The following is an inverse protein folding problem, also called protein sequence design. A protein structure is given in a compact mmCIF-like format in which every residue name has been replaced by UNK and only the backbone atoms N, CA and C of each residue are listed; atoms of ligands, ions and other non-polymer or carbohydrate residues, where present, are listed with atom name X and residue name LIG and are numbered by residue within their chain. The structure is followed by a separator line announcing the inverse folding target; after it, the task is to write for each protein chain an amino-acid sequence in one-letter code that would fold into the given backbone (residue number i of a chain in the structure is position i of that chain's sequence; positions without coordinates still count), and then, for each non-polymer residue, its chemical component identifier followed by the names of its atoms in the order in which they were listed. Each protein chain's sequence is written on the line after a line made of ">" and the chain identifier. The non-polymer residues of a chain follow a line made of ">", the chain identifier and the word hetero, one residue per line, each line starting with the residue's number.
data_IF_974186235525
#
_entry.id   IF_974186235525
#
_cell.length_a   1.000
_cell.length_b   1.000
_cell.length_c   1.000
_cell.angle_alpha   90.00
_cell.angle_beta   90.00
_cell.angle_gamma   90.00
#
_symmetry.space_group_name_H-M   'P 1'
#
loop_
_entity.id
_entity.type
_entity.pdbx_description
1 polymer ?
#
# COMPACT_ATOMS: atom_id res chain seq x y z
N UNK A 1 10.08 -0.56 17.54
CA UNK A 1 8.97 -0.73 16.18
C UNK A 1 9.12 -0.36 15.41
N UNK A 2 8.36 -1.03 14.41
CA UNK A 2 8.04 -0.68 13.12
C UNK A 2 7.04 0.56 12.72
N UNK A 3 7.05 1.31 12.26
CA UNK A 3 6.66 2.51 12.21
C UNK A 3 6.22 3.47 10.59
N UNK A 4 7.32 2.74 9.70
CA UNK A 4 6.79 2.86 8.51
C UNK A 4 7.00 1.82 7.54
N UNK A 5 5.45 2.22 6.45
CA UNK A 5 5.84 0.68 5.70
C UNK A 5 5.71 1.28 3.68
N UNK A 6 6.04 0.41 3.02
CA UNK A 6 6.29 0.78 1.87
C UNK A 6 4.64 -0.36 1.41
N UNK A 7 4.05 0.25 0.90
CA UNK A 7 2.66 -0.44 0.00
C UNK A 7 2.93 -0.18 -1.32
N UNK A 8 2.87 -1.67 -1.84
CA UNK A 8 3.04 -1.59 -3.39
C UNK A 8 1.41 -1.51 -3.98
N UNK A 9 1.75 -0.49 -4.69
CA UNK A 9 0.09 -0.02 -5.33
C UNK A 9 -0.12 0.09 -7.04
N UNK A 10 1.31 0.21 -7.71
CA UNK A 10 1.64 0.52 -8.91
C UNK A 10 1.13 -0.58 -9.79
N UNK A 11 1.30 -1.57 -9.62
CA UNK A 11 0.79 -3.01 -10.70
C UNK A 11 -0.11 -2.68 -11.65
N UNK A 12 -0.13 -3.26 -12.98
CA UNK A 12 -0.94 -3.13 -14.07
C UNK A 12 -2.36 -3.96 -13.79
N UNK A 13 -2.41 -5.07 -13.09
CA UNK A 13 -3.67 -5.86 -12.70
C UNK A 13 -4.24 -6.29 -13.80
N UNK A 14 -3.31 -6.81 -14.62
CA UNK A 14 -3.23 -7.33 -16.00
C UNK A 14 -4.12 -8.97 -15.28
N UNK A 15 -3.94 -9.46 -14.24
CA UNK A 15 -4.54 -10.31 -14.09
C UNK A 15 -6.19 -10.75 -13.96
N UNK A 16 -6.65 -9.23 -13.37
CA UNK A 16 -8.09 -8.84 -13.05
C UNK A 16 -8.48 -8.14 -14.17
N UNK A 17 -8.38 -8.18 -15.16
CA UNK A 17 -9.19 -7.63 -16.47
C UNK A 17 -10.54 -8.76 -16.78
N UNK A 18 -11.70 -8.11 -17.11
CA UNK A 18 -11.29 -6.54 -17.19
C UNK A 18 -12.37 -5.56 -16.08
N UNK A 19 -11.96 -6.16 -14.90
CA UNK A 19 -11.97 -5.01 -13.82
C UNK A 19 -11.25 -3.90 -13.06
N UNK A 20 -9.89 -4.67 -13.80
CA UNK A 20 -9.00 -3.54 -14.18
C UNK A 20 -8.90 -3.02 -14.86
N UNK A 21 -9.94 -2.18 -15.96
CA UNK A 21 -9.65 -1.81 -17.30
C UNK A 21 -9.82 -0.25 -16.74
N UNK A 22 -10.88 -0.01 -15.54
CA UNK A 22 -11.20 1.21 -15.45
C UNK A 22 -10.60 1.59 -13.75
N UNK A 23 -10.95 0.63 -12.95
CA UNK A 23 -10.16 0.78 -11.40
C UNK A 23 -9.06 0.09 -11.64
N UNK A 24 -8.12 0.72 -10.89
CA UNK A 24 -6.86 -0.16 -10.40
C UNK A 24 -7.21 -1.29 -9.28
N UNK A 25 -5.86 -2.28 -9.41
CA UNK A 25 -6.21 -2.80 -8.39
C UNK A 25 -6.56 -2.75 -6.90
N UNK A 26 -5.89 -1.78 -6.29
CA UNK A 26 -5.80 -1.51 -5.15
C UNK A 26 -6.99 -0.70 -4.57
N UNK A 27 -7.74 -0.43 -5.40
CA UNK A 27 -9.16 0.15 -5.25
C UNK A 27 -10.07 -0.82 -5.94
N UNK A 28 -10.10 -2.05 -6.17
CA UNK A 28 -11.16 -2.93 -6.21
C UNK A 28 -11.93 -3.55 -4.40
N UNK A 29 -12.82 -3.42 -5.15
CA UNK A 29 -13.60 -3.38 -3.43
C UNK A 29 -13.94 -5.04 -3.14
N UNK A 30 -13.62 -5.26 -1.71
CA UNK A 30 -13.69 -6.74 -1.34
C UNK A 30 -14.08 -6.67 0.14
N UNK A 31 -15.44 -6.86 0.26
CA UNK A 31 -16.54 -7.06 1.16
C UNK A 31 -17.05 -5.74 1.35
N UNK A 32 -17.24 -4.80 0.39
CA UNK A 32 -17.92 -2.98 0.25
C UNK A 32 -16.55 -2.45 0.64
N UNK A 33 -14.92 -2.59 0.81
CA UNK A 33 -14.03 -1.71 1.16
C UNK A 33 -12.74 -1.88 -0.11
N UNK A 34 -12.33 -0.90 -0.21
CA UNK A 34 -11.08 -1.16 -1.42
C UNK A 34 -9.94 -1.66 -0.76
N UNK A 35 -9.24 -3.03 -1.86
CA UNK A 35 -8.24 -3.89 -0.90
C UNK A 35 -7.31 -3.16 -0.41
N UNK A 36 -6.74 -1.62 -1.07
CA UNK A 36 -5.98 -1.03 -0.56
C UNK A 36 -5.93 -0.24 0.95
N UNK A 37 -7.53 -0.29 1.26
CA UNK A 37 -7.86 0.12 2.67
C UNK A 37 -8.03 -0.84 3.63
N UNK A 38 -8.42 -1.72 3.26
CA UNK A 38 -7.95 -3.47 4.02
C UNK A 38 -6.52 -3.37 4.40
N UNK A 39 -5.20 -3.28 3.64
CA UNK A 39 -4.32 -3.14 3.71
C UNK A 39 -3.60 -2.11 4.43
N UNK A 40 -3.92 -0.65 4.91
CA UNK A 40 -3.95 0.74 5.09
C UNK A 40 -4.41 0.48 6.88
N UNK A 41 -5.53 -0.14 7.14
CA UNK A 41 -6.27 -0.14 8.21
C UNK A 41 -5.50 -1.19 9.14
N UNK A 42 -4.80 -2.27 8.21
CA UNK A 42 -4.03 -2.99 9.25
C UNK A 42 -3.31 -2.65 9.64
N UNK A 43 -2.26 -2.17 8.69
CA UNK A 43 -0.61 -0.78 8.82
C UNK A 43 -1.26 0.04 10.41
N UNK A 44 -2.29 0.69 10.08
CA UNK A 44 -2.75 1.55 11.03
C UNK A 44 -3.01 1.02 12.62
N UNK A 45 -3.71 -0.56 12.29
CA UNK A 45 -4.07 -1.42 13.29
C UNK A 45 -2.11 -1.41 14.14
N UNK A 46 -1.45 -1.81 13.64
CA UNK A 46 -0.10 -2.53 13.78
C UNK A 46 1.12 -1.27 14.79
N UNK A 47 0.58 0.19 14.31
CA UNK A 47 0.99 1.09 14.85
C UNK A 47 2.37 1.76 13.97
N UNK A 48 1.75 1.87 12.76
CA UNK A 48 2.47 2.07 11.75
C UNK A 48 2.14 3.60 11.18
N UNK A 49 2.48 4.74 11.75
CA UNK A 49 2.22 5.83 11.45
C UNK A 49 2.53 6.43 10.30
N UNK A 50 3.04 6.05 9.31
CA UNK A 50 3.39 6.75 7.51
C UNK A 50 3.86 5.53 7.08
N UNK A 51 2.60 5.55 5.77
CA UNK A 51 2.53 4.63 4.39
C UNK A 51 3.35 5.39 2.92
N UNK A 52 3.93 4.88 2.64
CA UNK A 52 4.32 5.18 1.58
C UNK A 52 3.93 4.46 0.16
N UNK A 53 2.67 5.09 -0.53
CA UNK A 53 2.35 4.20 -1.29
C UNK A 53 2.84 3.97 -3.23
N UNK A 54 3.30 3.56 -3.30
CA UNK A 54 3.28 4.08 -4.90
C UNK A 54 2.52 4.09 -5.72
N UNK A 55 2.45 4.53 -7.13
CA UNK A 55 1.69 4.89 -7.74
C UNK A 55 1.61 4.83 -9.48
N UNK A 56 1.04 4.18 -10.39
CA UNK A 56 1.63 4.49 -11.67
C UNK A 56 0.08 4.17 -12.69
N UNK A 57 -0.50 2.72 -12.69
CA UNK A 57 -1.37 2.34 -13.83
C UNK A 57 -2.42 3.16 -12.58
N UNK A 58 -3.40 3.86 -13.19
CA UNK A 58 -4.32 4.41 -13.05
C UNK A 58 -4.59 5.54 -11.24
N UNK A 59 -2.90 6.27 -11.50
CA UNK A 59 -2.26 6.53 -10.23
C UNK A 59 -3.90 7.66 -9.59
N UNK A 60 -3.96 8.41 -10.54
CA UNK A 60 -5.14 9.60 -10.24
C UNK A 60 -6.16 9.34 -9.19
N UNK A 61 -6.68 7.67 -9.40
CA UNK A 61 -7.87 7.16 -8.21
C UNK A 61 -7.27 6.47 -7.31
N UNK A 62 -5.87 6.25 -7.07
CA UNK A 62 -5.36 6.23 -6.02
C UNK A 62 -5.20 7.07 -5.27
N UNK A 63 -4.19 7.95 -5.77
CA UNK A 63 -3.84 9.28 -5.12
C UNK A 63 -5.30 10.13 -4.78
N UNK A 64 -6.28 10.54 -5.33
CA UNK A 64 -7.37 10.84 -4.58
C UNK A 64 -8.19 10.70 -3.60
N UNK A 65 -8.28 9.14 -3.70
CA UNK A 65 -8.70 8.23 -2.75
C UNK A 65 -8.03 8.61 -1.19
N UNK A 66 -6.46 8.37 -1.50
CA UNK A 66 -5.88 8.08 -0.20
C UNK A 66 -5.87 9.81 0.86
N UNK A 67 -5.68 10.95 -0.52
CA UNK A 67 -5.90 12.00 0.02
C UNK A 67 -6.83 12.40 1.49
N UNK A 68 -7.47 11.55 1.62
CA UNK A 68 -8.98 11.81 2.39
C UNK A 68 -8.63 10.94 3.56
N UNK A 69 -7.45 10.22 3.74
CA UNK A 69 -6.94 8.91 4.97
C UNK A 69 -6.08 10.15 5.98
N UNK A 70 -6.43 9.52 7.02
CA UNK A 70 -5.86 10.08 7.98
C UNK A 70 -5.11 9.67 8.89
N UNK A 71 -4.84 8.59 8.78
CA UNK A 71 -4.22 7.04 9.30
C UNK A 71 -3.96 6.43 8.26
N UNK A 72 -2.76 5.38 8.44
CA UNK A 72 -1.54 6.13 8.77
C UNK A 72 -1.67 7.29 7.79
N UNK A 73 -0.57 8.14 8.19
CA UNK A 73 0.06 9.45 7.05
C UNK A 73 0.41 8.51 6.02
N UNK A 74 -0.21 8.94 4.61
CA UNK A 74 0.19 8.84 3.39
C UNK A 74 0.91 9.11 2.61
N UNK A 75 2.11 9.27 2.21
CA UNK A 75 2.95 10.00 0.65
C UNK A 75 3.12 8.78 -0.15
N UNK A 76 2.79 9.62 -1.30
CA UNK A 76 2.43 9.07 -2.67
C UNK A 76 3.92 8.99 -3.47
N UNK A 77 3.97 7.44 -3.90
CA UNK A 77 5.47 7.71 -4.79
C UNK A 77 4.82 7.56 -5.96
N UNK A 78 5.34 8.86 -6.71
CA UNK A 78 4.73 9.03 -7.90
C UNK A 78 6.02 8.26 -9.14
N UNK A 79 5.20 6.87 -9.68
CA UNK A 79 5.89 6.17 -10.83
C UNK A 79 5.32 6.39 -12.01
N UNK A 80 4.51 7.16 -12.64
CA UNK A 80 3.36 7.83 -13.72
C UNK A 80 4.71 7.53 -14.82
N UNK A 81 5.67 7.91 -14.78
CA UNK A 81 6.51 7.86 -15.74
C UNK A 81 7.24 7.05 -16.20
N UNK A 82 7.27 6.38 -15.09
CA UNK A 82 7.73 4.45 -15.33
C UNK A 82 7.64 3.76 -14.36
N UNK A 83 6.93 2.82 -14.60
CA UNK A 83 7.21 1.74 -13.61
C UNK A 83 8.07 1.10 -13.09
N UNK A 84 8.00 1.03 -11.85
CA UNK A 84 9.45 0.06 -11.54
C UNK A 84 8.92 -1.08 -10.52
N UNK A 85 10.03 -1.73 -10.76
CA UNK A 85 9.73 -3.34 -9.97
C UNK A 85 10.06 -2.82 -8.06
N UNK A 86 9.49 -3.82 -7.83
CA UNK A 86 9.64 -3.83 -5.98
C UNK A 86 10.66 -3.35 -5.73
N UNK A 87 12.10 -3.91 -5.76
CA UNK A 87 13.32 -3.51 -5.46
C UNK A 87 13.36 -2.02 -6.23
N UNK A 88 13.49 -1.66 -7.18
CA UNK A 88 13.51 -0.39 -7.76
C UNK A 88 12.53 0.57 -7.25
N UNK A 89 11.27 0.70 -7.08
CA UNK A 89 10.31 1.67 -5.91
C UNK A 89 10.90 1.46 -4.62
N UNK A 90 11.42 0.44 -3.83
CA UNK A 90 12.15 0.95 -2.56
C UNK A 90 13.20 1.89 -2.76
N UNK A 91 14.01 1.72 -3.68
CA UNK A 91 15.01 2.56 -3.82
C UNK A 91 14.54 3.97 -3.83
N UNK A 92 13.65 4.30 -5.16
CA UNK A 92 13.60 5.68 -4.52
C UNK A 92 12.86 5.87 -3.56
N UNK A 93 12.27 5.05 -2.64
CA UNK A 93 12.00 5.87 -1.58
C UNK A 93 12.36 5.81 -0.39
N UNK A 94 13.44 5.55 -0.25
CA UNK A 94 14.80 4.97 0.79
C UNK A 94 15.04 6.57 1.69
N UNK A 95 15.10 7.31 1.13
CA UNK A 95 15.42 8.51 1.73
C UNK A 95 13.98 8.91 2.58
N UNK A 96 12.88 8.92 2.12
CA UNK A 96 11.39 9.14 2.93
C UNK A 96 11.58 7.75 4.54
N UNK A 97 12.20 6.45 3.73
CA UNK A 97 11.74 5.20 5.02
C UNK A 97 13.01 5.78 6.56
N UNK A 98 14.47 6.20 5.81
CA UNK A 98 15.58 6.58 6.56
C UNK A 98 15.60 4.97 6.80
N UNK A 99 16.59 5.16 7.91
CA UNK A 99 17.85 3.80 8.52
C UNK A 99 17.17 3.00 9.20
N UNK A 100 15.77 3.41 9.52
CA UNK A 100 15.33 2.09 10.65
C UNK A 100 14.30 1.32 9.64
N UNK A 101 14.42 -0.29 10.07
CA UNK A 101 13.73 -1.10 9.59
C UNK A 101 11.45 -0.47 9.09
N UNK A 102 11.43 -1.11 8.25
CA UNK A 102 10.37 -0.92 7.79
C UNK A 102 9.59 -1.98 7.30
N UNK A 103 8.01 -1.84 7.28
CA UNK A 103 7.22 -3.22 6.49
C UNK A 103 7.20 -3.06 5.16
N UNK A 104 7.38 -3.96 4.02
CA UNK A 104 6.36 -4.12 2.89
C UNK A 104 5.23 -4.87 2.94
N UNK A 105 4.34 -4.16 2.17
CA UNK A 105 3.02 -4.53 2.01
C UNK A 105 2.70 -5.00 0.70
N UNK A 106 2.22 -5.98 -0.38
CA UNK A 106 1.21 -6.16 -1.33
C UNK A 106 -0.26 -5.57 -1.00
N UNK A 107 -1.12 -4.95 -1.48
CA UNK A 107 -2.61 -4.70 -1.61
C UNK A 107 -3.32 -5.73 -2.18
N UNK A 108 -2.83 -6.74 -2.72
CA UNK A 108 -3.72 -7.82 -3.34
C UNK A 108 -3.35 -9.19 -2.14
N UNK A 109 -2.91 -9.01 -1.08
CA UNK A 109 -2.64 -9.73 -0.07
C UNK A 109 -3.90 -9.70 1.23
N UNK A 110 -4.90 -10.60 0.86
CA UNK A 110 -5.51 -10.14 2.36
C UNK A 110 -5.26 -10.92 3.29
N UNK A 111 -5.10 -10.62 4.94
CA UNK A 111 -5.25 -11.03 6.20
C UNK A 111 -5.66 -11.16 6.70
N UNK A 112 -5.71 -12.75 7.36
CA UNK A 112 -6.74 -13.14 8.40
C UNK A 112 -6.22 -12.94 9.38
N UNK A 113 -6.99 -12.06 10.60
CA UNK A 113 -6.43 -11.63 11.63
C UNK A 113 -6.69 -13.12 12.79
N UNK A 114 -6.13 -13.34 13.87
CA UNK A 114 -6.30 -14.34 14.55
C UNK A 114 -6.43 -13.53 16.15
N UNK A 115 -6.54 -13.85 17.35
CA UNK A 115 -6.55 -13.51 18.28
C UNK A 115 -5.45 -12.08 18.73
N UNK A 116 -4.24 -12.04 17.94
CA UNK A 116 -3.51 -11.13 17.94
C UNK A 116 -2.54 -10.71 16.13
N UNK A 117 -2.54 -9.38 16.14
CA UNK A 117 -2.25 -8.66 14.25
C UNK A 117 -1.39 -9.17 14.38
N UNK A 118 -1.63 -9.96 12.76
CA UNK A 118 -0.36 -10.38 12.44
C UNK A 118 0.80 -9.60 11.63
N UNK A 119 0.24 -8.17 12.25
CA UNK A 119 1.62 -7.06 11.32
C UNK A 119 2.41 -7.26 12.78
N UNK A 120 2.03 -7.02 14.27
CA UNK A 120 2.37 -6.30 15.21
C UNK A 120 3.26 -7.72 15.59
N UNK A 121 2.91 -9.16 15.01
CA UNK A 121 3.33 -9.91 15.87
C UNK A 121 5.01 -10.52 14.63
N UNK A 122 5.04 -10.07 13.59
CA UNK A 122 6.06 -9.49 12.60
C UNK A 122 6.84 -8.34 13.05
N UNK A 123 6.39 -7.70 13.69
CA UNK A 123 7.28 -6.16 13.86
C UNK A 123 8.11 -7.12 15.66
N UNK A 124 7.65 -8.02 16.26
CA UNK A 124 7.91 -8.26 17.58
C UNK A 124 9.45 -9.08 17.61
#
# INVERSE_FOLDING_TARGET
>A
MLDKAMVFAAGLGTRMRPLTNTTPKPMIAVGGKPMLDHTLDRLAEAGVSTAIVNVHYLADQIEAHVARRAKPRIVVSDERAKLLDQGGGVVKVLPLLGDAPFLMANTDALWIEGPTNNLERLAQ
#
